data_IF_024136646933
#
_entry.id   IF_024136646933
#
_cell.length_a   1.000
_cell.length_b   1.000
_cell.length_c   1.000
_cell.angle_alpha   90.00
_cell.angle_beta   90.00
_cell.angle_gamma   90.00
#
_symmetry.space_group_name_H-M   'P 1'
#
loop_
_entity.id
_entity.type
_entity.pdbx_description
1 polymer ?
#
# COMPACT_ATOMS: atom_id res chain seq x y z
N UNK A 1 13.79 -10.43 -40.38
CA UNK A 1 12.41 -9.42 -40.49
C UNK A 1 12.46 -9.06 -38.97
N UNK A 2 12.94 -7.56 -38.75
CA UNK A 2 12.65 -7.05 -37.30
C UNK A 2 11.63 -6.29 -37.27
N UNK A 3 10.50 -6.90 -36.37
CA UNK A 3 9.50 -6.39 -36.22
C UNK A 3 9.59 -5.24 -35.40
N UNK A 4 9.99 -3.21 -35.90
CA UNK A 4 9.99 -2.39 -35.17
C UNK A 4 8.62 -2.01 -34.19
N UNK A 5 8.71 -2.39 -32.91
CA UNK A 5 7.96 -2.03 -32.05
C UNK A 5 8.09 -0.61 -31.92
N UNK A 6 6.77 0.24 -32.54
CA UNK A 6 6.89 1.42 -32.41
C UNK A 6 5.96 1.89 -31.12
N UNK A 7 6.69 1.83 -29.66
CA UNK A 7 6.02 1.80 -28.60
C UNK A 7 5.08 3.24 -28.75
N UNK A 8 3.68 3.37 -29.26
CA UNK A 8 2.87 4.31 -28.69
C UNK A 8 3.34 5.00 -27.44
N UNK A 9 3.91 6.06 -27.14
CA UNK A 9 3.80 6.77 -25.91
C UNK A 9 2.23 7.11 -25.91
N UNK A 10 1.77 5.95 -24.55
CA UNK A 10 0.19 6.74 -24.19
C UNK A 10 0.38 7.95 -23.55
N UNK A 11 0.68 9.24 -24.57
CA UNK A 11 0.25 10.60 -23.91
C UNK A 11 -1.10 10.65 -23.04
N UNK A 12 -0.53 10.72 -21.77
CA UNK A 12 -0.94 10.87 -20.71
C UNK A 12 -2.18 11.90 -20.45
N UNK A 13 -3.24 12.08 -21.42
CA UNK A 13 -4.11 13.30 -21.22
C UNK A 13 -5.20 13.21 -19.98
N UNK A 14 -5.38 11.59 -20.00
CA UNK A 14 -6.47 10.74 -19.10
C UNK A 14 -6.20 11.22 -17.78
N UNK A 15 -4.70 11.56 -17.40
CA UNK A 15 -4.15 11.47 -15.73
C UNK A 15 -4.80 12.59 -14.97
N UNK A 16 -5.48 12.36 -14.03
CA UNK A 16 -6.60 12.88 -13.00
C UNK A 16 -5.24 13.98 -12.47
N UNK A 17 -5.41 15.09 -12.71
CA UNK A 17 -4.51 16.28 -11.54
C UNK A 17 -4.75 16.03 -9.90
N UNK A 18 -3.45 16.91 -9.19
CA UNK A 18 -3.60 16.50 -8.15
C UNK A 18 -4.77 17.00 -7.75
N UNK A 19 -5.75 18.17 -8.07
CA UNK A 19 -6.45 18.49 -7.71
C UNK A 19 -7.65 18.67 -8.12
N UNK A 20 -8.16 17.49 -9.02
CA UNK A 20 -9.27 16.79 -9.46
C UNK A 20 -9.59 15.90 -8.60
N UNK A 21 -8.20 15.34 -7.76
CA UNK A 21 -8.39 13.39 -6.84
C UNK A 21 -8.76 14.88 -5.34
N UNK A 22 -8.14 15.66 -4.78
CA UNK A 22 -8.73 16.33 -3.76
C UNK A 22 -9.86 16.98 -3.93
N UNK A 23 -10.17 17.43 -4.80
CA UNK A 23 -11.47 17.89 -4.95
C UNK A 23 -12.81 17.09 -4.81
N UNK A 24 -12.47 15.66 -5.71
CA UNK A 24 -13.21 14.59 -5.62
C UNK A 24 -13.38 13.86 -3.87
N UNK A 25 -12.32 14.14 -3.13
CA UNK A 25 -12.23 13.58 -1.44
C UNK A 25 -12.97 14.42 -0.46
N UNK A 26 -12.82 15.70 -1.15
CA UNK A 26 -13.45 16.47 -0.37
C UNK A 26 -15.26 16.46 -0.95
N UNK A 27 -15.73 16.08 -1.59
CA UNK A 27 -17.14 15.90 -2.07
C UNK A 27 -17.46 14.92 -1.46
N UNK A 28 -16.48 13.74 -1.69
CA UNK A 28 -16.85 12.32 -0.85
C UNK A 28 -17.28 12.66 0.60
N UNK A 29 -18.40 12.20 0.93
CA UNK A 29 -18.99 12.13 2.57
C UNK A 29 -18.51 11.28 3.01
N UNK A 30 -17.99 10.40 2.71
CA UNK A 30 -17.20 8.84 3.81
C UNK A 30 -15.68 9.32 3.91
N UNK A 31 -15.37 10.20 3.01
CA UNK A 31 -13.29 10.01 2.70
C UNK A 31 -13.47 11.69 3.15
N UNK A 32 -14.15 13.12 2.87
CA UNK A 32 -14.02 14.27 3.34
C UNK A 32 -13.62 14.43 5.11
N UNK A 33 -14.61 13.80 5.93
CA UNK A 33 -14.36 14.14 7.66
C UNK A 33 -12.83 13.47 7.78
N UNK A 34 -12.20 12.49 7.23
CA UNK A 34 -10.49 11.83 6.94
C UNK A 34 -10.18 12.53 6.91
N UNK A 35 -10.31 12.95 5.97
CA UNK A 35 -9.48 14.62 5.46
C UNK A 35 -9.41 15.88 6.06
N UNK A 36 -9.96 15.91 6.34
CA UNK A 36 -10.22 17.15 7.51
C UNK A 36 -9.26 16.42 8.61
N UNK A 37 -9.44 15.76 9.32
CA UNK A 37 -8.99 15.38 10.61
C UNK A 37 -7.39 15.19 10.35
N UNK A 38 -7.39 14.50 9.04
CA UNK A 38 -5.99 14.35 8.72
C UNK A 38 -5.06 15.88 8.68
N UNK A 39 -5.71 16.47 8.17
CA UNK A 39 -5.02 18.45 8.05
C UNK A 39 -4.98 19.08 8.89
N UNK A 40 -5.69 18.44 9.94
CA UNK A 40 -6.16 19.28 11.31
C UNK A 40 -5.06 18.59 12.23
N UNK A 41 -4.80 17.38 12.34
CA UNK A 41 -3.81 16.83 13.11
C UNK A 41 -2.95 15.59 12.56
N UNK A 42 -2.22 15.34 13.36
CA UNK A 42 -0.99 13.74 13.15
C UNK A 42 -1.95 12.84 14.03
N UNK A 43 -2.48 13.34 15.35
CA UNK A 43 -2.98 12.41 15.75
C UNK A 43 -4.39 11.52 15.57
N UNK A 44 -4.47 10.28 15.77
CA UNK A 44 -5.92 9.54 15.16
C UNK A 44 -7.18 10.05 16.38
N UNK A 45 -8.30 10.46 16.03
CA UNK A 45 -9.18 11.18 16.40
C UNK A 45 -9.88 10.24 17.13
N UNK A 46 -10.21 10.71 17.83
CA UNK A 46 -11.27 9.87 19.55
C UNK A 46 -12.30 8.79 18.70
N UNK A 47 -12.58 8.15 19.59
CA UNK A 47 -13.97 7.24 19.01
C UNK A 47 -15.16 8.13 19.66
N UNK A 48 -15.23 8.98 20.47
CA UNK A 48 -16.33 10.08 20.68
C UNK A 48 -16.35 10.71 19.44
N UNK A 49 -15.32 10.86 18.58
CA UNK A 49 -15.43 12.15 17.27
C UNK A 49 -15.84 11.64 16.14
N UNK A 50 -15.54 10.12 15.91
CA UNK A 50 -15.70 9.03 15.27
C UNK A 50 -17.11 8.51 15.25
N UNK A 51 -17.79 8.28 16.33
CA UNK A 51 -18.81 7.50 16.35
C UNK A 51 -19.99 8.10 15.66
N UNK A 52 -20.48 9.38 15.46
CA UNK A 52 -21.65 9.88 14.79
C UNK A 52 -21.27 9.59 13.29
N UNK A 53 -19.78 9.45 12.79
CA UNK A 53 -19.56 9.51 11.73
C UNK A 53 -20.40 8.19 10.73
N UNK A 54 -20.53 8.05 9.14
CA UNK A 54 -20.92 6.98 8.66
C UNK A 54 -20.29 6.07 9.06
N UNK A 55 -20.24 4.44 8.36
CA UNK A 55 -20.04 3.44 8.72
C UNK A 55 -18.78 2.77 8.27
N UNK A 56 -18.53 3.91 6.21
CA UNK A 56 -17.54 4.36 5.31
C UNK A 56 -16.58 4.92 6.26
N UNK A 57 -16.73 5.74 6.69
CA UNK A 57 -15.81 6.99 7.37
C UNK A 57 -15.04 5.97 8.66
N UNK A 58 -15.92 6.03 9.24
CA UNK A 58 -15.06 4.95 10.62
C UNK A 58 -14.58 3.41 10.32
N UNK A 59 -14.48 3.07 8.95
CA UNK A 59 -13.52 2.45 8.12
C UNK A 59 -12.47 2.51 7.63
N UNK A 60 -12.30 4.10 7.32
CA UNK A 60 -11.14 4.95 7.02
C UNK A 60 -10.11 5.26 8.03
N UNK A 61 -11.21 5.48 9.44
CA UNK A 61 -10.80 5.86 10.50
C UNK A 61 -9.76 4.39 11.26
N UNK A 62 -10.11 3.10 11.05
CA UNK A 62 -9.88 2.00 11.58
C UNK A 62 -8.15 1.83 10.86
N UNK A 63 -8.06 2.57 9.71
CA UNK A 63 -6.43 2.94 8.95
C UNK A 63 -5.85 3.56 8.88
N UNK A 64 -6.85 4.38 9.81
CA UNK A 64 -5.39 5.87 10.35
C UNK A 64 -3.93 5.72 9.90
N UNK A 65 -3.65 4.96 10.07
CA UNK A 65 -2.09 4.33 10.46
C UNK A 65 -1.68 4.43 8.70
N UNK A 66 -2.36 3.71 8.53
CA UNK A 66 -2.10 3.36 7.16
C UNK A 66 -2.64 4.41 5.82
N UNK A 67 -3.07 5.46 6.60
CA UNK A 67 -3.49 6.58 5.49
C UNK A 67 -3.02 7.93 5.78
N UNK A 68 -2.87 8.09 4.60
CA UNK A 68 -1.47 9.41 4.57
C UNK A 68 -1.59 10.34 3.63
N UNK A 69 -1.17 11.86 4.55
CA UNK A 69 -1.49 13.08 3.18
C UNK A 69 -0.40 13.26 2.60
N UNK A 70 -0.52 13.47 1.31
CA UNK A 70 0.33 14.07 -0.03
C UNK A 70 -0.43 14.90 -1.28
N UNK A 71 0.36 16.22 -1.04
CA UNK A 71 -0.35 17.31 -1.68
C UNK A 71 -1.96 17.48 -1.58
N UNK A 72 -2.34 17.34 -0.41
CA UNK A 72 -3.79 17.96 -0.01
C UNK A 72 -4.62 17.15 0.42
N UNK A 73 -4.38 15.70 -0.46
CA UNK A 73 -4.97 14.45 -0.40
C UNK A 73 -4.72 13.02 0.13
N UNK A 74 -5.57 12.48 0.25
CA UNK A 74 -5.23 10.95 1.20
C UNK A 74 -4.64 9.77 0.34
N UNK A 75 -3.68 9.35 0.82
CA UNK A 75 -3.12 7.60 -0.18
C UNK A 75 -3.31 7.15 1.10
N UNK A 76 -3.38 5.94 0.46
CA UNK A 76 -3.53 4.23 1.65
C UNK A 76 -2.44 3.74 1.44
N UNK A 77 -1.37 3.44 1.63
CA UNK A 77 -0.28 2.61 2.14
C UNK A 77 -0.59 1.15 1.98
N UNK A 78 -0.31 -0.04 1.88
CA UNK A 78 -0.21 -1.09 1.79
C UNK A 78 0.82 -1.45 3.52
N UNK A 79 0.27 -1.40 4.06
CA UNK A 79 0.72 -2.28 5.82
C UNK A 79 1.83 -3.49 5.40
N UNK A 80 3.10 -3.89 5.42
CA UNK A 80 3.18 -4.53 5.83
C UNK A 80 2.61 -5.83 6.87
N UNK A 81 2.91 -7.41 5.94
CA UNK A 81 1.52 -7.92 7.15
C UNK A 81 2.33 -8.74 8.87
N UNK A 82 1.76 -7.75 9.59
CA UNK A 82 2.49 -8.44 10.91
C UNK A 82 3.23 -9.33 10.94
N UNK A 83 2.93 -10.83 10.84
CA UNK A 83 3.35 -11.86 10.79
C UNK A 83 4.94 -11.76 9.97
N UNK A 84 5.13 -11.40 8.57
CA UNK A 84 6.26 -11.17 7.71
C UNK A 84 6.43 -10.16 7.83
N UNK A 85 6.20 -8.74 8.39
CA UNK A 85 7.40 -7.79 7.96
C UNK A 85 7.41 -7.35 6.53
N UNK A 86 6.63 -7.74 5.68
CA UNK A 86 6.28 -7.10 4.01
C UNK A 86 4.89 -7.43 3.82
N UNK A 87 4.69 -6.08 2.81
CA UNK A 87 3.63 -6.47 1.70
C UNK A 87 3.49 -7.62 1.37
N UNK A 88 1.54 -7.55 0.97
CA UNK A 88 1.37 -8.61 -0.21
C UNK A 88 2.01 -9.19 -1.41
N UNK A 89 2.71 -7.61 -2.04
CA UNK A 89 3.29 -7.01 -2.88
C UNK A 89 5.13 -7.70 -2.93
N UNK A 90 5.74 -7.66 -1.94
CA UNK A 90 6.95 -7.97 -1.70
C UNK A 90 6.65 -9.60 -2.01
N UNK A 91 5.76 -10.00 -1.39
CA UNK A 91 5.91 -11.62 -0.87
C UNK A 91 5.17 -11.95 -2.84
N UNK A 92 4.40 -11.18 -3.42
CA UNK A 92 4.37 -12.26 -4.72
C UNK A 92 4.94 -11.31 -5.49
N UNK A 93 5.53 -10.43 -5.85
CA UNK A 93 6.14 -9.74 -6.80
C UNK A 93 7.89 -8.97 -6.27
N UNK A 94 8.16 -9.70 -5.24
CA UNK A 94 9.24 -9.50 -4.76
C UNK A 94 9.60 -7.86 -4.69
N UNK A 95 8.47 -6.65 -5.54
CA UNK A 95 8.61 -5.39 -4.76
C UNK A 95 7.35 -4.53 -4.21
N UNK A 96 7.37 -3.48 -4.08
CA UNK A 96 5.98 -2.56 -4.00
C UNK A 96 5.35 -2.78 -5.58
N UNK A 97 4.30 -2.55 -5.24
CA UNK A 97 3.70 -2.08 -6.86
C UNK A 97 3.36 -0.41 -7.06
N UNK A 98 3.69 -0.62 -8.55
CA UNK A 98 3.95 0.80 -8.60
C UNK A 98 2.77 1.28 -8.97
N UNK A 99 1.62 1.97 -8.37
CA UNK A 99 0.11 2.11 -8.68
C UNK A 99 0.34 3.09 -9.47
N UNK A 100 -1.30 3.44 -10.19
CA UNK A 100 -1.50 4.94 -11.32
C UNK A 100 -0.89 5.74 -10.45
N UNK A 101 -1.00 6.05 -9.63
CA UNK A 101 -0.54 7.57 -9.00
C UNK A 101 1.05 7.44 -8.56
N UNK A 102 1.54 6.77 -8.54
CA UNK A 102 3.49 6.23 -8.98
C UNK A 102 3.64 7.38 -10.17
N UNK A 103 3.00 7.00 -11.01
CA UNK A 103 3.49 6.98 -12.78
C UNK A 103 2.61 8.64 -12.69
N UNK A 104 1.38 8.68 -12.06
CA UNK A 104 1.39 10.11 -12.27
C UNK A 104 1.88 11.23 -11.53
N UNK A 105 2.12 11.21 -10.43
CA UNK A 105 2.90 11.92 -9.79
C UNK A 105 4.55 11.74 -9.16
N UNK A 106 4.94 10.97 -11.00
CA UNK A 106 6.49 10.87 -11.08
C UNK A 106 7.55 10.24 -9.63
N UNK A 107 7.14 9.18 -9.72
CA UNK A 107 8.21 8.30 -8.69
C UNK A 107 9.12 7.92 -9.22
N UNK A 108 10.42 7.90 -9.40
CA UNK A 108 11.83 7.62 -9.89
C UNK A 108 11.35 5.47 -9.96
N UNK A 109 11.37 5.45 -11.25
CA UNK A 109 12.05 3.82 -11.33
C UNK A 109 13.32 3.35 -11.42
N UNK A 110 13.59 2.54 -9.81
CA UNK A 110 14.48 1.35 -10.29
C UNK A 110 14.73 0.42 -11.69
N UNK A 111 15.31 1.13 -12.40
CA UNK A 111 15.16 0.80 -13.68
C UNK A 111 16.53 0.18 -14.06
N UNK A 112 16.26 -1.10 -13.93
CA UNK A 112 17.41 -2.32 -14.24
C UNK A 112 18.29 -1.85 -15.59
N UNK A 113 19.03 -1.79 -15.25
CA UNK A 113 20.27 -1.65 -16.76
C UNK A 113 20.16 -2.60 -17.66
N UNK A 114 19.61 -4.07 -17.36
CA UNK A 114 19.30 -5.28 -17.83
C UNK A 114 18.18 -5.78 -17.94
N UNK A 115 18.27 -6.55 -18.83
CA UNK A 115 16.74 -7.73 -18.16
C UNK A 115 17.09 -9.04 -17.70
N UNK A 116 18.33 -9.63 -17.49
CA UNK A 116 19.15 -10.35 -16.44
C UNK A 116 19.72 -9.99 -15.18
N UNK A 117 19.83 -8.71 -15.13
CA UNK A 117 20.07 -8.06 -13.90
C UNK A 117 18.64 -7.96 -12.94
N UNK A 118 17.77 -7.70 -14.07
CA UNK A 118 16.16 -7.82 -13.37
C UNK A 118 15.36 -9.16 -12.50
N UNK A 119 16.23 -10.17 -13.60
CA UNK A 119 15.50 -11.70 -13.22
C UNK A 119 16.28 -12.07 -12.02
N UNK A 120 17.74 -11.61 -11.81
CA UNK A 120 18.83 -12.21 -11.04
C UNK A 120 18.47 -11.02 -9.60
N UNK A 121 17.87 -10.01 -9.73
CA UNK A 121 17.29 -9.33 -8.57
C UNK A 121 15.96 -9.83 -8.09
N UNK A 122 14.96 -9.85 -9.01
CA UNK A 122 13.99 -10.70 -8.43
C UNK A 122 13.97 -11.54 -7.96
N UNK A 123 15.25 -12.58 -8.55
CA UNK A 123 14.71 -13.81 -7.93
C UNK A 123 15.45 -13.84 -6.56
N UNK A 124 16.38 -13.07 -6.30
CA UNK A 124 17.40 -13.03 -4.77
C UNK A 124 16.12 -12.04 -3.95
N UNK A 125 15.45 -10.99 -4.71
CA UNK A 125 14.32 -10.33 -3.52
C UNK A 125 13.13 -11.42 -3.11
N UNK A 126 12.78 -12.38 -4.09
CA UNK A 126 11.81 -13.52 -3.74
C UNK A 126 12.19 -14.62 -2.63
N UNK A 127 13.79 -14.89 -2.62
CA UNK A 127 13.85 -16.23 -2.02
C UNK A 127 14.69 -15.48 -0.52
N UNK A 128 14.79 -14.15 -0.26
CA UNK A 128 14.45 -13.52 0.49
C UNK A 128 14.02 -12.85 1.53
N UNK A 129 12.99 -12.58 0.82
CA UNK A 129 11.53 -12.21 1.36
C UNK A 129 10.65 -13.31 2.18
N UNK A 130 10.97 -14.84 1.35
CA UNK A 130 10.08 -15.96 1.73
C UNK A 130 11.00 -16.60 2.38
N UNK A 131 12.13 -16.61 2.36
CA UNK A 131 13.40 -17.28 3.61
C UNK A 131 12.72 -16.31 5.37
N UNK A 132 12.55 -15.47 5.44
CA UNK A 132 12.33 -14.50 6.32
C UNK A 132 11.25 -14.65 6.91
N UNK A 133 10.40 -14.76 5.91
CA UNK A 133 9.15 -14.92 6.41
C UNK A 133 8.13 -16.23 6.74
N UNK A 134 9.37 -17.55 6.17
CA UNK A 134 8.78 -18.82 7.06
C UNK A 134 9.57 -18.35 8.12
N UNK A 135 10.98 -18.12 8.82
CA UNK A 135 11.48 -17.93 9.74
C UNK A 135 10.96 -17.57 10.99
N UNK A 136 9.95 -16.38 10.34
CA UNK A 136 9.15 -15.88 11.42
C UNK A 136 7.81 -16.65 11.78
N UNK A 137 7.07 -17.02 10.65
CA UNK A 137 6.28 -18.00 11.27
C UNK A 137 6.54 -19.22 11.55
N UNK A 138 7.78 -19.83 11.67
CA UNK A 138 8.21 -21.24 12.74
C UNK A 138 8.28 -20.72 14.10
N UNK A 139 8.87 -19.31 14.37
CA UNK A 139 9.01 -18.74 14.93
C UNK A 139 7.99 -18.41 16.41
N UNK A 140 7.35 -18.13 15.70
CA UNK A 140 5.55 -17.55 16.48
C UNK A 140 5.29 -18.63 16.95
N UNK A 141 4.93 -19.85 15.57
CA UNK A 141 4.41 -21.20 16.19
C UNK A 141 4.78 -22.18 17.19
N UNK A 142 6.36 -21.94 17.19
CA UNK A 142 7.08 -21.98 18.50
C UNK A 142 6.90 -21.55 20.21
N UNK A 143 6.07 -20.23 19.58
CA UNK A 143 5.56 -19.36 20.85
C UNK A 143 4.54 -19.62 21.07
N UNK A 144 3.60 -20.32 20.46
CA UNK A 144 2.52 -20.75 20.68
C UNK A 144 2.27 -21.58 21.84
N UNK A 145 1.64 -21.60 23.17
CA UNK A 145 1.46 -22.57 24.37
C UNK A 145 0.68 -23.19 23.72
N UNK A 146 1.16 -24.60 24.13
CA UNK A 146 0.36 -25.68 23.47
C UNK A 146 -0.91 -26.12 24.54
N UNK A 147 -1.52 -25.45 24.90
CA UNK A 147 -2.77 -25.23 25.85
C UNK A 147 -4.21 -25.19 25.45
N UNK A 148 -4.23 -25.97 24.06
CA UNK A 148 -5.71 -26.35 23.61
C UNK A 148 -5.69 -27.58 22.79
N UNK A 149 -4.89 -28.09 23.24
CA UNK A 149 -4.93 -30.02 23.04
C UNK A 149 -5.32 -31.04 24.63
N UNK A 150 -6.37 -30.70 25.00
CA UNK A 150 -7.43 -31.79 26.00
C UNK A 150 -8.48 -30.65 26.49
N UNK A 151 -9.40 -30.94 25.49
CA UNK A 151 -11.03 -31.09 26.04
C UNK A 151 -11.81 -31.90 25.00
N UNK A 152 -11.51 -32.86 25.14
CA UNK A 152 -13.21 -33.90 24.25
C UNK A 152 -13.26 -35.17 25.60
#
# INVERSE_FOLDING_TARGET
METDISAKVLTTEDAWSSSEVQKAQLEDPAIRPILEKKLNSEDRPSWEEIAPESPATKRYWALWDFLHLKDGFLYRTSADHEMTGFTPADMLFGRTLRLPCDILFGRSSDTPSSPNEYLNNLDSRLESVHAFSRERIKLASERMPANNRSSF
#
